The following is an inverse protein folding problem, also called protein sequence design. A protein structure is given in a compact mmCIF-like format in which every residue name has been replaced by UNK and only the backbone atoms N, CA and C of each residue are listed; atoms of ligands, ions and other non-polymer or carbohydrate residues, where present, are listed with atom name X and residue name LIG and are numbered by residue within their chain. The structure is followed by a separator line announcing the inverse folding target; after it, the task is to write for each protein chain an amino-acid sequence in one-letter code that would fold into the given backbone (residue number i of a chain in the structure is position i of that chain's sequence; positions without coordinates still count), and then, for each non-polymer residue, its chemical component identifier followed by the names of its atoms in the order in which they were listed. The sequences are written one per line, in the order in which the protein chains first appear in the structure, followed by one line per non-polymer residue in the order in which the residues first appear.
data_IF_765602196016
#
_entry.id   IF_765602196016
#
_cell.length_a   1.000
_cell.length_b   1.000
_cell.length_c   1.000
_cell.angle_alpha   90.00
_cell.angle_beta   90.00
_cell.angle_gamma   90.00
#
_symmetry.space_group_name_H-M   'P 1'
#
loop_
_entity.id
_entity.type
_entity.pdbx_description
1 polymer ?
#
# COMPACT_ATOMS: atom_id res chain seq x y z
N UNK A 1 18.63 -13.36 18.14
CA UNK A 1 18.87 -13.94 16.72
C UNK A 1 17.70 -13.50 16.11
N UNK A 2 17.30 -12.17 15.58
CA UNK A 2 15.95 -11.47 14.60
C UNK A 2 15.79 -12.46 14.03
N UNK A 3 14.73 -13.59 13.75
CA UNK A 3 14.09 -14.29 12.69
C UNK A 3 14.09 -13.23 11.22
N UNK A 4 14.53 -12.93 10.00
CA UNK A 4 14.07 -12.39 9.02
C UNK A 4 12.15 -12.43 8.79
N UNK A 5 11.42 -12.05 9.53
CA UNK A 5 10.00 -12.46 9.20
C UNK A 5 9.93 -11.90 7.44
N UNK A 6 9.21 -12.97 7.02
CA UNK A 6 9.13 -12.68 5.56
C UNK A 6 8.53 -11.51 5.41
N UNK A 7 8.42 -10.17 4.81
CA UNK A 7 7.54 -9.44 4.54
C UNK A 7 6.64 -9.25 4.19
N UNK A 8 6.67 -10.48 2.88
CA UNK A 8 6.04 -10.38 1.78
C UNK A 8 5.64 -12.39 1.57
N UNK A 9 4.40 -12.80 1.41
CA UNK A 9 4.52 -14.02 1.36
C UNK A 9 3.96 -14.55 -0.20
N UNK A 10 4.29 -15.02 -1.13
CA UNK A 10 3.71 -15.12 -2.76
C UNK A 10 2.36 -16.25 -2.48
N UNK A 11 1.60 -15.99 -3.52
CA UNK A 11 0.17 -16.53 -2.92
C UNK A 11 -0.68 -16.82 -4.44
N UNK A 12 -1.36 -17.46 -4.54
CA UNK A 12 -2.50 -17.67 -5.64
C UNK A 12 -3.58 -17.28 -5.03
N UNK A 13 -4.15 -16.94 -6.55
CA UNK A 13 -5.44 -16.19 -5.88
C UNK A 13 -6.35 -17.09 -6.17
N UNK A 14 -7.09 -17.49 -5.80
CA UNK A 14 -8.66 -18.10 -5.86
C UNK A 14 -9.81 -17.50 -5.70
N UNK A 15 -10.43 -17.34 -6.84
CA UNK A 15 -11.73 -17.02 -7.18
C UNK A 15 -12.67 -17.99 -7.22
N UNK A 16 -14.00 -17.39 -6.83
CA UNK A 16 -14.89 -18.43 -7.22
C UNK A 16 -16.21 -17.79 -8.08
N UNK A 17 -16.14 -18.08 -9.14
CA UNK A 17 -17.43 -17.78 -10.16
C UNK A 17 -18.73 -18.45 -9.90
N UNK A 18 -19.66 -18.31 -10.40
CA UNK A 18 -20.94 -18.65 -10.19
C UNK A 18 -21.43 -19.37 -11.33
N UNK A 19 -21.76 -20.28 -11.47
CA UNK A 19 -22.06 -21.55 -12.95
C UNK A 19 -23.47 -21.48 -12.71
N UNK A 20 -24.19 -21.88 -13.50
CA UNK A 20 -25.40 -22.57 -13.89
C UNK A 20 -25.27 -24.07 -12.61
N UNK A 21 -24.25 -24.82 -12.70
CA UNK A 21 -23.91 -25.86 -12.21
C UNK A 21 -23.67 -25.86 -10.80
N UNK A 22 -23.18 -24.68 -10.02
CA UNK A 22 -23.06 -24.38 -8.66
C UNK A 22 -21.66 -23.28 -8.76
N UNK A 23 -20.89 -23.43 -8.10
CA UNK A 23 -19.61 -22.63 -7.93
C UNK A 23 -18.14 -22.92 -7.92
N UNK A 24 -17.46 -22.41 -9.43
CA UNK A 24 -16.67 -23.37 -10.14
C UNK A 24 -15.38 -22.11 -9.04
N UNK A 25 -14.25 -22.93 -8.30
CA UNK A 25 -13.14 -22.05 -8.19
C UNK A 25 -12.54 -22.17 -9.14
N UNK A 26 -11.72 -21.03 -9.89
CA UNK A 26 -10.61 -20.73 -10.85
C UNK A 26 -9.44 -20.00 -9.85
N UNK A 27 -8.21 -20.56 -10.09
CA UNK A 27 -7.28 -19.58 -9.71
C UNK A 27 -6.41 -18.90 -10.48
N UNK A 28 -6.21 -17.92 -9.96
CA UNK A 28 -5.36 -16.81 -11.02
C UNK A 28 -3.75 -17.19 -9.97
N UNK A 29 -2.64 -18.32 -10.39
CA UNK A 29 -1.07 -18.24 -9.62
C UNK A 29 -0.91 -17.02 -10.06
N UNK A 30 0.41 -17.00 -9.82
CA UNK A 30 1.54 -15.93 -9.30
C UNK A 30 2.07 -16.60 -10.01
N UNK A 31 2.83 -15.70 -11.33
CA UNK A 31 3.78 -16.07 -12.32
C UNK A 31 4.66 -14.75 -12.61
N UNK A 32 5.51 -15.46 -13.92
CA UNK A 32 6.48 -14.01 -14.16
C UNK A 32 5.75 -12.71 -14.84
N UNK A 33 4.73 -12.91 -15.31
CA UNK A 33 3.75 -11.70 -15.49
C UNK A 33 2.55 -10.86 -14.84
N UNK A 34 2.58 -11.53 -13.57
CA UNK A 34 1.94 -11.42 -12.81
C UNK A 34 2.62 -12.01 -10.83
N UNK A 35 2.76 -11.21 -10.30
CA UNK A 35 2.87 -11.44 -8.85
C UNK A 35 2.01 -11.27 -7.84
N UNK A 36 1.35 -11.99 -7.04
CA UNK A 36 1.00 -11.75 -6.07
C UNK A 36 1.27 -12.57 -5.12
N UNK A 37 0.55 -11.37 -3.95
CA UNK A 37 1.36 -11.86 -2.82
C UNK A 37 0.32 -11.35 -1.53
N UNK A 38 0.72 -12.01 -0.12
CA UNK A 38 0.09 -11.29 0.92
C UNK A 38 1.50 -10.73 2.19
N UNK A 39 1.58 -8.89 2.27
CA UNK A 39 2.36 -8.63 2.80
C UNK A 39 1.43 -7.77 4.11
N UNK A 40 2.29 -6.87 4.55
CA UNK A 40 1.98 -6.81 5.83
C UNK A 40 1.25 -5.51 6.12
N UNK A 41 0.58 -4.97 4.38
CA UNK A 41 -0.35 -3.65 4.18
C UNK A 41 -1.58 -4.73 3.76
N UNK A 42 -1.84 -5.85 3.20
CA UNK A 42 -2.61 -6.76 2.44
C UNK A 42 -1.94 -7.91 1.31
N UNK A 43 -3.08 -7.84 0.55
CA UNK A 43 -2.91 -8.41 -0.58
C UNK A 43 -2.35 -7.41 -1.96
N UNK A 44 -1.38 -7.65 -2.35
CA UNK A 44 -0.49 -7.25 -3.30
C UNK A 44 -0.70 -8.35 -4.68
N UNK A 45 -0.65 -6.94 -6.00
CA UNK A 45 -0.53 -7.92 -7.46
C UNK A 45 0.56 -7.08 -7.66
N UNK A 46 1.55 -7.33 -8.57
CA UNK A 46 2.49 -7.02 -9.25
C UNK A 46 2.71 -6.69 -10.52
N UNK A 47 3.00 -6.32 -11.89
CA UNK A 47 2.72 -6.55 -13.11
C UNK A 47 3.92 -5.53 -13.45
N UNK A 48 4.67 -6.63 -14.01
CA UNK A 48 6.01 -6.20 -14.36
C UNK A 48 6.03 -4.63 -15.45
N UNK A 49 6.83 -4.23 -15.59
CA UNK A 49 6.89 -2.70 -16.59
C UNK A 49 7.80 -3.17 -17.71
N UNK A 50 7.49 -2.66 -18.40
CA UNK A 50 8.91 -2.51 -20.04
C UNK A 50 10.19 -1.94 -19.47
N UNK A 51 11.33 -2.62 -19.80
CA UNK A 51 12.50 -2.04 -19.77
C UNK A 51 13.06 -1.23 -20.58
N UNK A 52 12.40 -0.61 -21.29
CA UNK A 52 12.60 0.45 -22.22
C UNK A 52 11.81 1.37 -21.05
N UNK A 53 12.54 1.97 -21.16
CA UNK A 53 13.32 3.67 -19.82
C UNK A 53 12.41 4.88 -20.87
N UNK A 54 12.23 5.35 -21.91
CA UNK A 54 11.83 6.10 -22.99
C UNK A 54 10.62 6.68 -22.08
N UNK A 55 9.51 5.85 -21.88
CA UNK A 55 8.21 5.88 -21.22
C UNK A 55 7.69 5.70 -19.86
N UNK A 56 8.85 5.63 -18.87
CA UNK A 56 9.15 5.90 -17.52
C UNK A 56 8.34 6.93 -17.05
N UNK A 57 7.15 6.17 -16.04
CA UNK A 57 6.86 6.89 -15.01
C UNK A 57 7.40 6.53 -13.65
N UNK A 58 7.94 7.34 -12.90
CA UNK A 58 9.18 7.39 -12.07
C UNK A 58 8.25 6.18 -10.52
N UNK A 59 7.19 6.74 -10.45
CA UNK A 59 6.79 6.07 -9.17
C UNK A 59 6.28 4.56 -8.88
N UNK A 60 7.26 3.98 -8.49
CA UNK A 60 6.73 2.90 -7.56
C UNK A 60 5.34 3.42 -6.96
N UNK A 61 4.58 2.32 -6.78
CA UNK A 61 3.63 2.30 -5.48
C UNK A 61 3.67 2.18 -4.72
N UNK A 62 4.92 2.02 -3.74
CA UNK A 62 5.23 2.01 -2.52
C UNK A 62 5.32 3.08 -2.26
N UNK A 63 5.04 4.45 -2.74
CA UNK A 63 5.74 5.43 -2.63
C UNK A 63 6.88 5.81 -2.12
N UNK A 64 8.08 5.40 -2.45
CA UNK A 64 9.04 4.75 -2.85
C UNK A 64 9.78 5.57 -3.81
N UNK A 65 10.78 6.67 -3.97
CA UNK A 65 11.56 7.12 -5.15
C UNK A 65 12.23 6.67 -5.83
N UNK A 66 12.24 5.28 -5.66
CA UNK A 66 13.17 4.44 -6.22
C UNK A 66 12.75 3.79 -7.64
N UNK A 67 13.18 3.67 -8.51
CA UNK A 67 13.17 3.30 -9.41
C UNK A 67 12.37 1.39 -9.25
N UNK A 68 11.43 1.06 -10.26
CA UNK A 68 10.65 -0.72 -9.76
C UNK A 68 10.60 -0.87 -10.86
N UNK A 69 11.21 -1.91 -11.13
CA UNK A 69 10.79 -2.96 -12.51
C UNK A 69 9.27 -3.32 -12.41
N UNK A 70 8.83 -3.08 -11.61
CA UNK A 70 7.43 -3.42 -11.29
C UNK A 70 6.25 -2.38 -10.63
N UNK A 71 4.83 -2.38 -12.01
CA UNK A 71 3.79 -1.46 -10.84
C UNK A 71 3.36 -2.27 -9.89
N UNK A 72 3.16 -1.72 -9.06
CA UNK A 72 2.05 -2.40 -7.95
C UNK A 72 0.83 -1.99 -7.76
N UNK A 73 0.00 -2.65 -7.70
CA UNK A 73 -1.73 -2.57 -6.81
C UNK A 73 -1.68 -3.34 -5.50
N UNK A 74 -1.96 -2.72 -4.43
CA UNK A 74 -2.54 -3.35 -3.22
C UNK A 74 -4.05 -2.79 -2.69
N UNK A 75 -4.25 -3.55 -2.45
CA UNK A 75 -5.81 -4.01 -2.10
C UNK A 75 -4.95 -3.98 -0.24
N UNK A 76 -4.83 -3.07 0.28
CA UNK A 76 -4.76 -3.01 2.03
C UNK A 76 -6.19 -3.00 2.87
N UNK A 77 -5.79 -4.32 3.93
CA UNK A 77 -6.66 -4.64 4.37
C UNK A 77 -7.14 -3.74 5.90
N UNK A 78 -8.10 -2.76 5.81
CA UNK A 78 -8.02 -2.38 7.10
C UNK A 78 -7.66 -2.81 8.48
N UNK A 79 -6.85 -2.10 9.38
CA UNK A 79 -6.41 -2.93 10.96
C UNK A 79 -8.06 -2.87 11.64
N UNK A 80 -7.75 -4.08 12.24
CA UNK A 80 -8.97 -4.50 12.74
C UNK A 80 -10.02 -4.28 12.43
N UNK A 81 -10.17 -4.66 10.80
CA UNK A 81 -11.21 -4.59 10.00
C UNK A 81 -11.65 -5.57 9.07
N UNK A 82 -10.96 -6.83 8.87
CA UNK A 82 -11.33 -7.94 8.61
C UNK A 82 -10.97 -9.99 9.42
N UNK A 83 -11.49 -10.46 8.84
CA UNK A 83 -11.51 -11.94 9.48
C UNK A 83 -10.21 -12.37 8.62
N UNK A 84 -9.59 -13.46 9.51
CA UNK A 84 -8.63 -14.02 8.56
C UNK A 84 -8.35 -15.12 9.22
N UNK A 85 -8.83 -16.57 8.62
CA UNK A 85 -8.89 -18.20 9.17
C UNK A 85 -7.73 -18.65 7.96
N UNK A 86 -6.74 -19.84 8.51
CA UNK A 86 -6.22 -20.89 7.45
C UNK A 86 -6.25 -22.11 8.01
N UNK A 87 -6.14 -23.00 7.12
CA UNK A 87 -6.19 -24.29 7.58
C UNK A 87 -5.22 -25.08 6.20
N UNK A 88 -4.92 -26.65 6.96
CA UNK A 88 -3.89 -26.79 5.75
C UNK A 88 -4.65 -27.20 4.50
N UNK A 89 -3.97 -27.67 3.70
CA UNK A 89 -4.80 -28.52 2.32
C UNK A 89 -4.90 -29.90 2.39
N UNK A 90 -5.04 -30.29 3.29
CA UNK A 90 -5.74 -31.91 3.60
C UNK A 90 -5.72 -32.97 2.86
N UNK A 91 -7.09 -32.62 1.52
CA UNK A 91 -6.86 -33.67 0.30
C UNK A 91 -7.46 -33.27 -0.73
N UNK A 92 -8.33 -31.98 -1.05
CA UNK A 92 -8.71 -30.98 -2.13
C UNK A 92 -8.44 -30.80 -3.65
N UNK A 93 -7.68 -31.78 -3.76
CA UNK A 93 -6.61 -31.94 -5.07
C UNK A 93 -7.82 -31.52 -6.50
N UNK A 94 -8.81 -31.53 -6.32
CA UNK A 94 -9.90 -31.09 -7.25
C UNK A 94 -10.08 -29.70 -7.33
N UNK A 95 -9.64 -28.87 -6.17
CA UNK A 95 -10.16 -27.63 -6.60
C UNK A 95 -9.16 -26.48 -6.73
N UNK A 96 -7.43 -27.68 -6.94
CA UNK A 96 -6.27 -26.49 -7.11
C UNK A 96 -5.10 -27.35 -8.02
N UNK A 97 -5.47 -26.86 -9.82
CA UNK A 97 -4.42 -28.28 -10.14
C UNK A 97 -3.46 -26.67 -10.31
N UNK A 98 -2.06 -27.80 -10.89
CA UNK A 98 -0.77 -27.37 -10.67
C UNK A 98 -0.16 -26.63 -9.86
N UNK A 99 -0.16 -27.37 -8.29
CA UNK A 99 0.63 -27.05 -7.28
C UNK A 99 2.13 -28.00 -7.40
N UNK A 100 3.13 -26.96 -7.00
CA UNK A 100 4.15 -26.80 -7.26
C UNK A 100 4.74 -27.54 -5.57
N UNK A 101 4.88 -28.96 -5.16
CA UNK A 101 5.74 -29.08 -4.46
C UNK A 101 3.99 -30.48 -3.30
N UNK A 102 4.29 -30.65 -2.09
CA UNK A 102 3.38 -31.48 -1.44
C UNK A 102 2.19 -31.00 -1.10
N UNK A 103 1.34 -31.23 -1.41
CA UNK A 103 -0.07 -30.45 -0.59
C UNK A 103 -0.16 -29.96 0.50
N UNK A 104 0.87 -30.89 1.29
CA UNK A 104 0.54 -30.66 2.84
C UNK A 104 1.37 -29.39 3.40
N UNK A 105 2.61 -28.48 1.80
CA UNK A 105 3.12 -27.57 2.26
C UNK A 105 2.66 -26.06 1.99
N UNK A 106 1.17 -26.53 1.63
CA UNK A 106 0.20 -25.29 1.60
C UNK A 106 -0.95 -25.14 2.12
N UNK A 107 -1.24 -23.89 2.37
CA UNK A 107 -2.60 -23.77 3.49
C UNK A 107 -3.02 -22.45 2.32
N UNK A 108 -4.66 -22.72 2.90
CA UNK A 108 -5.78 -22.15 2.17
C UNK A 108 -6.03 -20.79 3.26
N UNK A 109 -5.64 -19.53 3.16
CA UNK A 109 -6.06 -18.08 3.85
C UNK A 109 -7.10 -17.27 3.22
N UNK A 110 -8.35 -17.50 3.91
CA UNK A 110 -9.50 -16.86 3.86
C UNK A 110 -9.52 -15.36 4.39
N UNK A 111 -9.64 -14.46 3.64
CA UNK A 111 -9.74 -13.46 4.03
C UNK A 111 -11.18 -12.61 3.73
N UNK A 112 -11.53 -11.85 4.97
CA UNK A 112 -13.13 -11.29 4.95
C UNK A 112 -12.84 -10.02 5.25
N UNK A 113 -13.37 -9.15 4.47
CA UNK A 113 -13.18 -7.44 5.03
C UNK A 113 -14.55 -7.21 5.98
N UNK A 114 -14.82 -6.72 7.16
CA UNK A 114 -15.81 -6.73 7.86
C UNK A 114 -17.15 -5.85 7.01
N UNK A 115 -18.31 -5.45 6.79
CA UNK A 115 -19.44 -5.04 6.24
C UNK A 115 -18.69 -3.54 6.58
N UNK A 116 -18.75 -3.42 7.65
CA UNK A 116 -18.63 -1.83 8.42
C UNK A 116 -17.08 -1.44 8.21
N UNK A 117 -16.23 -2.16 7.69
CA UNK A 117 -15.22 -1.61 7.33
C UNK A 117 -14.88 -1.46 5.46
N UNK A 118 -13.66 -0.58 5.22
CA UNK A 118 -13.28 -0.53 3.98
C UNK A 118 -11.83 -1.21 3.77
N UNK A 119 -11.53 -1.85 2.67
CA UNK A 119 -10.08 -1.75 1.96
C UNK A 119 -9.59 -0.45 1.43
N UNK A 120 -8.68 -0.45 1.28
CA UNK A 120 -8.21 0.66 0.26
C UNK A 120 -7.64 0.42 -0.69
N UNK A 121 -7.74 0.67 -1.84
CA UNK A 121 -6.94 0.10 -2.91
C UNK A 121 -5.53 1.46 -3.25
N UNK A 122 -4.80 0.14 -3.45
CA UNK A 122 -3.46 1.78 -3.71
C UNK A 122 -2.79 1.26 -4.87
N UNK A 123 -2.34 2.25 -5.91
CA UNK A 123 -0.95 2.12 -7.17
C UNK A 123 -2.68 2.26 -8.31
N UNK A 124 -3.56 1.97 -8.33
CA UNK A 124 -4.65 1.89 -9.17
C UNK A 124 -4.66 3.34 -9.85
N UNK A 125 -4.52 3.17 -11.30
CA UNK A 125 -5.23 4.43 -12.07
C UNK A 125 -3.68 4.98 -12.30
N UNK A 126 -2.25 4.45 -11.79
CA UNK A 126 -1.48 5.21 -12.33
C UNK A 126 -0.98 4.98 -13.63
N UNK A 127 -0.26 6.51 -14.24
CA UNK A 127 0.35 6.00 -15.47
C UNK A 127 1.62 4.47 -16.23
N UNK A 128 0.52 4.12 -16.66
CA UNK A 128 1.40 2.21 -16.92
C UNK A 128 2.17 1.81 -17.89
N UNK A 129 2.86 1.47 -18.26
CA UNK A 129 3.53 0.64 -19.57
C UNK A 129 4.03 -0.66 -19.28
N UNK A 130 2.87 -1.68 -19.87
CA UNK A 130 3.76 -2.85 -19.51
C UNK A 130 4.62 -4.45 -20.12
N UNK A 131 5.57 -4.91 -19.19
CA UNK A 131 6.52 -5.31 -20.14
C UNK A 131 6.27 -6.23 -21.44
N UNK A 132 5.17 -6.49 -22.00
CA UNK A 132 3.97 -6.98 -23.06
C UNK A 132 2.79 -6.43 -22.75
N UNK A 133 2.21 -6.77 -24.22
CA UNK A 133 0.53 -6.21 -24.90
C UNK A 133 0.17 -6.67 -23.43
N UNK A 134 0.20 -8.06 -23.14
CA UNK A 134 -1.20 -9.13 -22.21
C UNK A 134 -1.10 -8.08 -20.83
N UNK A 135 0.12 -7.96 -20.56
CA UNK A 135 0.51 -6.60 -19.01
C UNK A 135 0.09 -5.48 -19.08
N UNK A 136 0.09 -5.31 -20.32
CA UNK A 136 -0.46 -3.63 -20.90
C UNK A 136 -2.33 -3.55 -20.61
N UNK A 137 -2.46 -4.60 -21.31
CA UNK A 137 -4.15 -4.75 -21.34
C UNK A 137 -4.71 -5.15 -19.99
N UNK A 138 -3.95 -5.68 -19.19
CA UNK A 138 -4.86 -6.03 -18.10
C UNK A 138 -4.40 -4.98 -17.40
N UNK A 139 -3.65 -4.11 -17.26
CA UNK A 139 -3.56 -2.63 -16.64
C UNK A 139 -4.50 -1.38 -16.84
N UNK A 140 -4.03 -1.22 -17.95
CA UNK A 140 -4.52 -0.51 -18.81
C UNK A 140 -5.99 -0.26 -19.52
N UNK A 141 -6.75 -1.87 -19.93
CA UNK A 141 -7.83 -2.48 -20.64
C UNK A 141 -8.56 -2.60 -20.12
N UNK A 142 -8.00 -2.89 -18.90
CA UNK A 142 -8.87 -3.83 -17.71
C UNK A 142 -9.76 -5.29 -18.17
N UNK A 143 -8.57 -5.84 -19.54
CA UNK A 143 -8.78 -7.13 -20.07
C UNK A 143 -8.47 -8.05 -18.79
N UNK A 144 -9.40 -9.44 -18.96
CA UNK A 144 -8.95 -10.41 -17.78
C UNK A 144 -7.68 -11.14 -17.82
N UNK A 145 -7.14 -11.14 -16.50
CA UNK A 145 -6.07 -11.36 -15.90
C UNK A 145 -6.01 -12.66 -16.32
N UNK A 146 -5.20 -13.50 -16.84
CA UNK A 146 -5.38 -14.97 -17.21
C UNK A 146 -6.53 -14.99 -17.91
N UNK A 147 -7.16 -14.96 -18.03
CA UNK A 147 -8.76 -15.18 -18.77
C UNK A 147 -9.51 -15.56 -17.48
N UNK A 148 -9.47 -15.28 -16.07
CA UNK A 148 -9.84 -15.36 -14.90
C UNK A 148 -10.84 -14.21 -14.27
N UNK A 149 -10.37 -12.85 -14.13
CA UNK A 149 -10.85 -11.70 -13.40
C UNK A 149 -9.92 -10.63 -13.99
N UNK A 150 -10.97 -9.79 -14.78
CA UNK A 150 -10.49 -8.16 -14.42
C UNK A 150 -10.04 -7.71 -13.32
N UNK A 151 -8.79 -6.31 -13.52
CA UNK A 151 -8.27 -6.05 -12.19
C UNK A 151 -9.40 -5.29 -11.73
N UNK A 152 -9.95 -4.60 -12.01
CA UNK A 152 -11.23 -4.00 -11.21
C UNK A 152 -12.62 -4.65 -10.11
N UNK A 153 -12.49 -5.74 -10.95
CA UNK A 153 -13.49 -7.21 -10.47
C UNK A 153 -12.62 -7.65 -9.09
N UNK A 154 -11.38 -7.76 -9.50
CA UNK A 154 -10.15 -8.59 -8.07
C UNK A 154 -10.19 -7.34 -7.03
N UNK A 155 -10.07 -5.98 -7.46
CA UNK A 155 -9.74 -4.95 -6.44
C UNK A 155 -11.44 -4.64 -5.66
N UNK A 156 -12.71 -4.71 -6.48
CA UNK A 156 -13.38 -4.46 -5.53
C UNK A 156 -14.50 -5.79 -4.78
N UNK A 157 -13.74 -6.85 -4.55
CA UNK A 157 -13.86 -8.07 -3.49
C UNK A 157 -13.63 -7.60 -2.02
N UNK A 158 -14.57 -8.12 -1.46
CA UNK A 158 -14.78 -7.77 0.07
C UNK A 158 -13.86 -9.22 0.55
N UNK A 159 -14.02 -10.80 -0.07
CA UNK A 159 -13.35 -11.62 0.08
C UNK A 159 -12.64 -11.87 -0.87
N UNK A 160 -11.33 -13.00 -0.23
CA UNK A 160 -10.16 -13.31 -0.77
C UNK A 160 -9.76 -14.96 -0.03
N UNK A 161 -10.07 -15.58 -1.36
CA UNK A 161 -9.48 -16.99 -0.86
C UNK A 161 -7.97 -16.80 -1.59
N UNK A 162 -6.55 -17.37 -0.72
CA UNK A 162 -5.27 -17.02 -1.21
C UNK A 162 -4.56 -19.05 -0.85
N UNK A 163 -4.49 -19.07 -1.98
CA UNK A 163 -3.71 -20.22 -1.54
C UNK A 163 -1.56 -20.08 -1.55
N UNK A 164 -1.20 -20.38 -0.59
CA UNK A 164 0.19 -19.97 0.25
C UNK A 164 1.08 -21.07 0.21
N UNK A 165 1.90 -21.14 0.30
CA UNK A 165 3.15 -21.80 0.35
C UNK A 165 4.57 -21.24 1.82
N UNK A 166 3.37 -21.45 3.38
CA UNK A 166 4.13 -20.62 3.86
C UNK A 166 3.51 -21.61 5.20
N UNK A 167 4.55 -21.26 6.38
CA UNK A 167 4.10 -21.37 7.90
C UNK A 167 2.92 -21.08 8.58
N UNK A 168 2.47 -22.03 9.64
CA UNK A 168 1.34 -20.60 10.08
C UNK A 168 1.92 -19.50 10.60
N UNK A 169 3.09 -19.74 11.45
CA UNK A 169 3.55 -18.61 12.08
C UNK A 169 3.68 -17.34 10.90
N UNK A 170 4.61 -17.53 9.84
CA UNK A 170 4.72 -17.19 9.07
C UNK A 170 3.09 -16.04 8.83
N UNK A 171 2.26 -16.72 8.69
CA UNK A 171 0.84 -16.04 7.84
C UNK A 171 0.25 -15.45 9.32
N UNK A 172 0.21 -15.81 10.32
CA UNK A 172 -0.10 -15.39 11.56
C UNK A 172 0.48 -14.17 12.21
N UNK A 173 1.86 -14.22 11.62
CA UNK A 173 2.90 -13.14 12.06
C UNK A 173 2.51 -11.76 11.10
N UNK A 174 2.49 -12.26 9.63
CA UNK A 174 1.58 -11.18 8.82
C UNK A 174 0.37 -10.33 9.35
N UNK A 175 -1.02 -11.32 9.42
CA UNK A 175 -1.78 -10.84 9.72
C UNK A 175 -1.86 -10.16 11.17
N UNK A 176 -1.32 -10.15 12.04
CA UNK A 176 -0.84 -9.83 13.62
C UNK A 176 -0.26 -8.65 13.06
N UNK A 177 0.54 -8.09 11.98
CA UNK A 177 1.58 -7.22 11.48
C UNK A 177 0.46 -5.96 10.99
N UNK A 178 -0.68 -6.77 10.68
CA UNK A 178 -1.73 -5.50 9.43
C UNK A 178 -2.26 -5.60 10.46
N UNK A 179 -2.70 -6.01 11.83
CA UNK A 179 -3.70 -5.99 12.86
C UNK A 179 -2.92 -4.76 13.82
N UNK A 180 -2.17 -4.51 13.75
CA UNK A 180 -0.39 -3.81 14.56
C UNK A 180 -0.42 -2.60 13.92
N UNK A 181 -0.45 -2.48 12.70
CA UNK A 181 -0.58 -1.26 11.74
C UNK A 181 -1.16 -0.25 12.50
N UNK A 182 -0.38 0.97 12.95
CA UNK A 182 -0.69 2.29 13.55
C UNK A 182 -1.35 2.71 12.66
N UNK A 183 -2.54 3.76 12.91
CA UNK A 183 -2.91 5.22 12.22
C UNK A 183 -1.48 6.01 12.15
N UNK A 184 -1.34 6.53 10.76
CA UNK A 184 -0.37 7.96 10.43
C UNK A 184 -0.63 9.01 11.48
N UNK A 185 0.31 9.22 11.64
CA UNK A 185 0.11 10.66 12.73
C UNK A 185 -0.30 11.56 12.05
N UNK A 186 -1.54 12.39 12.50
CA UNK A 186 -1.18 13.70 11.70
C UNK A 186 -0.23 14.67 12.23
N UNK A 187 0.04 15.59 10.97
CA UNK A 187 1.13 16.85 10.79
C UNK A 187 0.82 17.74 12.48
N UNK A 188 -0.35 17.70 13.20
CA UNK A 188 -0.64 18.45 14.44
C UNK A 188 -1.20 19.83 14.19
N UNK A 189 -0.48 20.15 12.40
CA UNK A 189 -1.41 22.18 12.74
C UNK A 189 -2.88 22.19 12.71
N UNK A 190 -3.32 21.41 12.53
CA UNK A 190 -4.50 21.34 12.59
C UNK A 190 -5.37 21.39 11.24
N UNK A 191 -6.61 22.22 11.29
CA UNK A 191 -7.44 22.23 9.80
C UNK A 191 -7.83 23.93 9.61
N UNK A 192 -6.65 24.50 9.99
CA UNK A 192 -7.22 25.82 9.99
C UNK A 192 -5.93 26.17 9.49
N UNK A 193 -5.88 26.83 8.09
CA UNK A 193 -4.48 26.80 6.97
C UNK A 193 -4.30 28.64 6.83
N UNK A 194 -5.27 29.40 7.33
CA UNK A 194 -5.22 30.81 7.27
C UNK A 194 -3.72 31.76 7.92
N UNK A 195 -3.45 32.39 7.44
CA UNK A 195 -2.38 32.90 8.54
C UNK A 195 -2.59 33.42 10.12
N UNK A 196 -1.85 33.14 10.88
CA UNK A 196 -2.21 33.69 12.53
C UNK A 196 -0.88 33.07 13.19
N UNK A 197 -0.39 34.81 13.42
CA UNK A 197 0.91 34.51 14.66
C UNK A 197 0.62 33.89 15.52
N UNK A 198 -0.35 34.48 16.55
CA UNK A 198 -0.78 33.62 18.03
C UNK A 198 -0.40 32.28 17.77
N UNK A 199 -0.76 31.76 16.94
CA UNK A 199 -1.15 30.10 16.68
C UNK A 199 0.17 29.06 16.03
N UNK A 200 0.71 30.26 15.13
CA UNK A 200 1.93 29.50 14.43
C UNK A 200 2.80 29.61 16.06
N UNK A 201 3.46 30.91 16.62
CA UNK A 201 4.24 31.06 17.47
C UNK A 201 3.80 29.40 18.43
N UNK A 202 2.48 29.17 18.83
CA UNK A 202 2.25 27.95 19.78
C UNK A 202 3.33 26.48 18.94
N UNK A 203 2.14 26.63 17.71
CA UNK A 203 2.49 25.18 17.29
C UNK A 203 3.85 25.06 16.53
N UNK A 204 4.63 26.41 15.62
CA UNK A 204 5.46 25.97 15.02
C UNK A 204 7.22 25.09 16.12
N UNK A 205 7.00 25.89 17.39
CA UNK A 205 8.17 25.14 17.89
C UNK A 205 7.84 23.98 18.97
N UNK A 206 6.77 23.77 19.13
CA UNK A 206 6.26 22.17 19.53
C UNK A 206 6.38 21.31 18.38
N UNK A 207 6.49 21.76 17.88
CA UNK A 207 6.06 20.44 15.97
C UNK A 207 7.14 20.65 15.17
N UNK A 208 8.35 21.65 15.50
CA UNK A 208 9.62 21.28 15.02
C UNK A 208 10.44 20.33 15.23
N UNK A 209 11.34 19.42 14.79
CA UNK A 209 11.75 18.40 14.50
C UNK A 209 11.25 16.88 14.84
N UNK A 210 10.05 16.85 14.38
CA UNK A 210 9.20 15.78 14.21
C UNK A 210 8.95 15.08 12.79
N UNK A 211 10.09 14.41 12.58
CA UNK A 211 10.43 14.03 11.08
C UNK A 211 9.07 13.04 10.59
N UNK A 212 8.28 14.04 9.62
CA UNK A 212 7.28 13.21 8.96
C UNK A 212 7.87 12.61 8.04
N UNK A 213 7.56 10.83 7.59
CA UNK A 213 8.01 10.34 6.79
C UNK A 213 7.77 10.69 5.73
N UNK A 214 8.92 10.74 4.26
CA UNK A 214 8.52 11.49 3.09
C UNK A 214 7.48 10.79 2.83
N UNK A 215 6.44 11.00 2.10
CA UNK A 215 5.30 10.89 1.76
C UNK A 215 4.45 12.03 0.52
N UNK A 216 4.04 10.58 -0.18
CA UNK A 216 3.11 11.14 -1.79
C UNK A 216 1.71 11.06 -1.46
N UNK A 217 1.36 10.32 0.02
CA UNK A 217 -0.06 10.49 0.31
C UNK A 217 -0.28 10.97 1.49
N UNK A 218 -1.49 11.39 1.36
CA UNK A 218 -2.40 12.21 2.63
C UNK A 218 -3.90 11.50 2.66
N UNK A 219 -4.07 11.30 3.74
CA UNK A 219 -4.88 10.82 4.24
C UNK A 219 -6.26 11.95 4.25
N UNK A 220 -6.55 12.92 3.86
CA UNK A 220 -6.98 13.72 3.44
C UNK A 220 -6.90 15.31 2.48
N UNK A 221 -7.62 15.68 2.25
CA UNK A 221 -7.24 17.20 1.61
C UNK A 221 -6.52 18.18 3.12
N UNK A 222 -6.74 17.73 3.85
CA UNK A 222 -6.02 19.06 5.19
C UNK A 222 -5.11 18.29 5.20
N UNK A 223 -4.30 16.77 5.22
CA UNK A 223 -3.35 16.50 5.22
C UNK A 223 -2.31 17.40 4.44
N UNK A 224 -3.12 17.03 3.04
CA UNK A 224 -2.20 17.53 2.20
C UNK A 224 -1.70 18.99 2.07
N UNK A 225 -3.02 19.56 2.21
CA UNK A 225 -2.65 21.37 2.54
C UNK A 225 -1.50 21.53 3.53
N UNK A 226 -1.88 20.75 4.68
CA UNK A 226 -0.96 21.14 5.77
C UNK A 226 0.80 21.04 4.90
N UNK A 227 0.96 19.56 4.56
CA UNK A 227 2.19 19.36 4.02
C UNK A 227 2.54 20.53 3.00
N UNK A 228 1.75 20.92 2.45
CA UNK A 228 1.91 22.06 1.13
C UNK A 228 1.98 23.48 1.85
N UNK A 229 1.00 23.85 3.45
CA UNK A 229 1.44 25.38 3.39
C UNK A 229 2.29 25.59 4.42
N UNK A 230 2.79 24.27 5.41
CA UNK A 230 3.54 24.77 6.16
C UNK A 230 5.37 24.39 5.76
N UNK A 231 5.47 24.34 4.82
CA UNK A 231 6.78 24.35 4.02
C UNK A 231 6.95 25.81 4.31
N UNK A 232 6.18 27.07 3.19
CA UNK A 232 5.85 28.35 3.18
C UNK A 232 5.83 28.79 4.85
N UNK A 233 4.90 28.67 5.23
CA UNK A 233 4.36 29.11 6.91
C UNK A 233 5.75 29.06 8.15
N UNK A 234 6.69 28.02 8.13
CA UNK A 234 7.97 27.61 9.05
C UNK A 234 8.61 28.54 8.26
N UNK A 235 9.06 28.76 7.06
CA UNK A 235 9.94 29.62 6.15
C UNK A 235 10.07 30.92 6.75
N UNK A 236 8.69 31.55 6.54
CA UNK A 236 8.41 32.60 7.05
C UNK A 236 8.51 33.76 8.09
N UNK A 237 7.82 32.45 8.83
CA UNK A 237 8.05 32.67 10.68
C UNK A 237 9.27 32.90 11.19
N UNK A 238 10.20 31.97 10.94
CA UNK A 238 11.69 31.80 11.18
C UNK A 238 11.97 33.17 10.00
N UNK A 239 12.17 33.10 9.12
CA UNK A 239 12.45 34.62 8.38
C UNK A 239 11.82 35.77 9.22
N UNK A 240 11.08 35.98 9.99
CA UNK A 240 10.52 37.20 11.18
C UNK A 240 10.93 37.25 12.36
N UNK A 241 11.36 35.99 12.98
CA UNK A 241 11.62 35.81 14.41
C UNK A 241 13.49 36.11 13.74
N UNK A 242 14.46 35.86 12.78
CA UNK A 242 15.50 36.31 12.32
C UNK A 242 15.74 37.32 12.38
N UNK A 243 14.81 38.46 11.19
CA UNK A 243 14.43 39.77 11.46
C UNK A 243 14.44 40.95 12.71
N UNK A 244 13.26 39.81 14.07
CA UNK A 244 12.85 40.76 14.79
C UNK A 244 14.75 40.54 15.86
N UNK A 245 15.30 39.48 15.63
CA UNK A 245 16.63 39.24 16.26
C UNK A 245 17.52 40.21 16.06
N UNK A 246 17.65 40.14 14.52
CA UNK A 246 18.87 41.73 13.76
C UNK A 246 18.41 42.72 14.52
N UNK A 247 16.61 43.07 14.69
CA UNK A 247 16.51 44.90 14.85
C UNK A 247 17.16 44.98 16.70
N UNK A 248 17.01 43.65 17.16
CA UNK A 248 17.18 43.71 18.95
C UNK A 248 19.04 43.60 18.83
N UNK A 249 19.68 43.81 17.87
CA UNK A 249 21.10 43.69 17.67
C UNK A 249 21.60 45.38 17.80
N UNK A 250 22.27 45.65 18.89
CA UNK A 250 22.67 46.96 18.63
C UNK A 250 23.91 47.07 18.46
N UNK A 251 24.51 47.43 16.84
CA UNK A 251 25.71 47.92 16.03
C UNK A 251 26.49 48.24 17.22
N UNK A 252 27.80 47.62 17.91
CA UNK A 252 28.69 48.55 18.40
C UNK A 252 29.35 49.93 17.88
N UNK A 253 28.91 50.85 17.88
CA UNK A 253 29.21 52.11 17.35
C UNK A 253 31.32 51.83 17.40
N UNK A 254 31.40 51.77 16.56
CA UNK A 254 32.78 51.30 16.35
C UNK A 254 33.51 53.20 16.56
N UNK A 255 33.60 53.68 18.02
CA UNK A 255 34.24 54.34 17.83
C UNK A 255 35.97 53.95 18.05
#
# INVERSE_FOLDING_TARGET
MATSHRRQILCNLMLSEATDEGSKNVQLPSSQNIIISLNTRGIRLSFPRSTDRSTWSWYSADYVTTDSAFHHVTVELPPGGFTATHHELITDIKQVPDLDGEVGEYRRVELQISPHSKSTVIGFGLPFHGANEHVDNWVNKHTPIAGVASLPEILDRQSFSLLVKASKDDIDNVISAINQRGKPSDYGYGNHHGWNWDRYNKQIPKMRGMLFPETTRFKDQNERDTAWTQIHVQDVWDFHHDLEHVNDVEMPALI
#
